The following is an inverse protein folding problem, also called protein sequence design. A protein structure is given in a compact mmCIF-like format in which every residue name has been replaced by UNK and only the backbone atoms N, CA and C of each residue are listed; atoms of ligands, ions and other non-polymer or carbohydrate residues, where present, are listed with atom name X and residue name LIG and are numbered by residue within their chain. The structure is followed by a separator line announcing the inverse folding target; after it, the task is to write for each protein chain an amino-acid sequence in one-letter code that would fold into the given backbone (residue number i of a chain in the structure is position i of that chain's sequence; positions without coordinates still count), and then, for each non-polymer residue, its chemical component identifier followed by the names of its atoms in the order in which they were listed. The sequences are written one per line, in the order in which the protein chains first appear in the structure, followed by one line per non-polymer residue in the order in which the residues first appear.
data_IF_338274007458
#
_entry.id   IF_338274007458
#
_cell.length_a   1.000
_cell.length_b   1.000
_cell.length_c   1.000
_cell.angle_alpha   90.00
_cell.angle_beta   90.00
_cell.angle_gamma   90.00
#
_symmetry.space_group_name_H-M   'P 1'
#
loop_
_entity.id
_entity.type
_entity.pdbx_description
1 polymer ?
#
# COMPACT_ATOMS: atom_id res chain seq x y z
N UNK A 1 8.12 -23.33 16.42
CA UNK A 1 6.97 -23.35 15.12
C UNK A 1 8.04 -23.48 13.65
N UNK A 2 7.84 -24.23 12.60
CA UNK A 2 8.65 -24.10 11.47
C UNK A 2 7.83 -23.31 10.70
N UNK A 3 7.74 -22.14 9.58
CA UNK A 3 7.07 -21.50 8.91
C UNK A 3 7.34 -22.74 7.55
N UNK A 4 5.87 -22.64 7.36
CA UNK A 4 5.20 -23.03 6.39
C UNK A 4 6.14 -22.52 4.80
N UNK A 5 6.61 -23.34 4.12
CA UNK A 5 7.05 -22.96 2.94
C UNK A 5 6.38 -22.92 1.61
N UNK A 6 5.88 -21.80 1.55
CA UNK A 6 4.63 -21.40 0.15
C UNK A 6 5.44 -21.59 -0.97
N UNK A 7 4.84 -22.21 -2.20
CA UNK A 7 5.37 -22.40 -3.63
C UNK A 7 4.72 -21.19 -4.15
N UNK A 8 5.25 -19.98 -4.15
CA UNK A 8 5.19 -18.76 -4.64
C UNK A 8 4.45 -18.79 -6.12
N UNK A 9 4.76 -19.42 -6.92
CA UNK A 9 4.01 -20.02 -8.22
C UNK A 9 2.77 -20.14 -8.71
N UNK A 10 2.79 -21.39 -7.71
CA UNK A 10 1.44 -22.15 -7.14
C UNK A 10 0.74 -20.90 -6.63
N UNK A 11 1.22 -19.88 -5.85
CA UNK A 11 0.16 -19.49 -5.24
C UNK A 11 -0.57 -18.51 -5.95
N UNK A 12 0.63 -18.01 -6.52
CA UNK A 12 0.03 -16.71 -7.77
C UNK A 12 -0.64 -17.55 -9.20
N UNK A 13 -0.94 -18.88 -9.52
CA UNK A 13 -1.70 -19.38 -10.37
C UNK A 13 -3.36 -19.66 -9.58
N UNK A 14 -3.18 -19.98 -8.34
CA UNK A 14 -4.82 -19.89 -7.00
C UNK A 14 -5.30 -18.72 -7.27
N UNK A 15 -4.16 -17.48 -7.18
CA UNK A 15 -4.51 -16.35 -7.19
C UNK A 15 -5.29 -15.65 -8.16
N UNK A 16 -4.95 -16.48 -9.28
CA UNK A 16 -5.38 -15.90 -10.50
C UNK A 16 -6.41 -16.41 -11.13
N UNK A 17 -7.11 -17.45 -10.49
CA UNK A 17 -8.26 -18.41 -10.54
C UNK A 17 -9.34 -17.74 -9.53
N UNK A 18 -9.21 -17.16 -8.09
CA UNK A 18 -9.65 -16.65 -7.66
C UNK A 18 -10.13 -14.97 -7.98
N UNK A 19 -9.28 -14.28 -8.67
CA UNK A 19 -9.51 -12.91 -9.13
C UNK A 19 -10.56 -12.97 -10.03
N UNK A 20 -10.04 -14.25 -11.24
CA UNK A 20 -11.38 -14.48 -12.51
C UNK A 20 -12.56 -14.54 -11.90
N UNK A 21 -12.82 -15.66 -10.73
CA UNK A 21 -14.27 -15.51 -10.16
C UNK A 21 -14.60 -14.43 -9.21
N UNK A 22 -13.52 -13.23 -9.34
CA UNK A 22 -14.73 -12.35 -8.26
C UNK A 22 -16.07 -11.82 -9.01
N UNK A 23 -16.87 -11.56 -8.54
CA UNK A 23 -18.07 -10.40 -8.89
C UNK A 23 -17.99 -9.12 -9.24
N UNK A 24 -17.09 -8.63 -8.29
CA UNK A 24 -16.61 -7.33 -9.20
C UNK A 24 -15.21 -7.50 -10.11
N UNK A 25 -14.76 -7.16 -10.69
CA UNK A 25 -13.41 -7.30 -11.48
C UNK A 25 -12.50 -6.76 -10.84
N UNK A 26 -11.60 -7.15 -10.50
CA UNK A 26 -10.15 -6.62 -9.44
C UNK A 26 -9.72 -5.16 -10.59
N UNK A 27 -9.67 -5.65 -11.99
CA UNK A 27 -9.20 -4.28 -12.77
C UNK A 27 -10.04 -2.96 -12.65
N UNK A 28 -11.28 -3.04 -12.37
CA UNK A 28 -12.34 -1.97 -12.24
C UNK A 28 -12.11 -1.56 -10.85
N UNK A 29 -12.15 -2.26 -9.79
CA UNK A 29 -11.92 -2.18 -8.64
C UNK A 29 -10.85 -1.23 -8.13
N UNK A 30 -9.34 -1.74 -8.99
CA UNK A 30 -7.87 -0.86 -8.94
C UNK A 30 -8.04 0.78 -9.75
N UNK A 31 -9.42 0.33 -10.70
CA UNK A 31 -9.18 1.76 -11.39
C UNK A 31 -10.09 2.68 -10.70
N UNK A 32 -11.35 2.61 -10.21
CA UNK A 32 -11.83 2.86 -9.04
C UNK A 32 -10.72 3.91 -8.31
N UNK A 33 -10.06 2.68 -7.23
CA UNK A 33 -9.42 3.28 -6.07
C UNK A 33 -8.21 4.28 -6.75
N UNK A 34 -7.72 4.01 -7.82
CA UNK A 34 -6.56 5.07 -8.64
C UNK A 34 -6.98 6.18 -8.95
N UNK A 35 -8.25 6.17 -9.18
CA UNK A 35 -8.82 7.24 -10.24
C UNK A 35 -9.13 7.93 -9.21
N UNK A 36 -9.54 7.71 -8.38
CA UNK A 36 -10.04 8.73 -7.15
C UNK A 36 -9.04 9.33 -6.37
N UNK A 37 -7.56 8.67 -6.25
CA UNK A 37 -6.56 8.88 -5.65
C UNK A 37 -5.99 10.09 -6.84
N UNK A 38 -5.96 9.71 -8.15
CA UNK A 38 -5.38 11.11 -9.21
C UNK A 38 -6.49 11.65 -9.03
N UNK A 39 -7.84 12.02 -8.76
CA UNK A 39 -8.43 13.05 -8.92
C UNK A 39 -8.54 13.88 -7.12
N UNK A 40 -8.12 13.30 -6.41
CA UNK A 40 -7.76 13.82 -4.90
C UNK A 40 -6.40 15.06 -5.18
N UNK A 41 -5.38 13.64 -5.43
CA UNK A 41 -4.14 14.74 -6.15
C UNK A 41 -4.22 16.00 -7.32
N UNK A 42 -5.01 15.61 -8.02
CA UNK A 42 -5.73 17.11 -8.94
C UNK A 42 -6.34 18.44 -8.05
N UNK A 43 -6.42 17.60 -7.27
CA UNK A 43 -7.97 19.09 -6.38
C UNK A 43 -6.42 19.61 -5.91
N UNK A 44 -5.83 18.98 -4.79
CA UNK A 44 -4.43 19.31 -4.02
C UNK A 44 -3.66 19.76 -4.79
N UNK A 45 -3.16 20.09 -6.01
CA UNK A 45 -2.30 20.68 -7.44
C UNK A 45 -3.27 21.90 -7.51
N UNK A 46 -4.42 22.11 -7.26
CA UNK A 46 -5.41 22.98 -7.74
C UNK A 46 -5.50 23.96 -6.63
N UNK A 47 -5.44 23.33 -5.73
CA UNK A 47 -5.54 23.89 -4.47
C UNK A 47 -3.92 24.81 -3.81
N UNK A 48 -2.86 24.20 -4.13
CA UNK A 48 -1.71 24.65 -4.42
C UNK A 48 -0.91 25.96 -4.52
N UNK A 49 -1.70 26.34 -5.63
CA UNK A 49 -1.95 27.77 -6.15
C UNK A 49 -2.65 29.01 -4.87
N UNK A 50 -3.38 28.43 -3.94
CA UNK A 50 -3.49 29.55 -3.33
C UNK A 50 -2.95 29.32 -2.39
N UNK A 51 -3.39 29.85 -0.94
CA UNK A 51 -2.86 30.39 0.25
C UNK A 51 -1.82 28.86 0.76
N UNK A 52 -0.30 29.01 1.61
CA UNK A 52 -0.03 28.12 2.06
C UNK A 52 -0.80 26.93 2.97
N UNK A 53 -1.54 27.95 3.56
CA UNK A 53 -2.41 27.18 4.52
C UNK A 53 -3.31 25.35 3.80
N UNK A 54 -4.02 26.54 3.21
CA UNK A 54 -4.75 25.37 2.22
C UNK A 54 -4.25 24.42 1.20
N UNK A 55 -2.88 24.50 0.76
CA UNK A 55 -2.24 23.81 0.35
C UNK A 55 -1.87 22.44 1.16
N UNK A 56 -1.52 23.18 2.33
CA UNK A 56 -1.37 21.97 3.57
C UNK A 56 -2.17 20.84 3.92
N UNK A 57 -3.16 21.99 3.88
CA UNK A 57 -4.68 21.04 4.62
C UNK A 57 -4.79 20.17 3.52
N UNK A 58 -5.19 20.89 2.01
CA UNK A 58 -5.41 19.97 1.02
C UNK A 58 -4.43 18.76 1.24
N UNK A 59 -3.29 18.89 1.12
CA UNK A 59 -2.26 17.76 0.96
C UNK A 59 -2.38 16.42 2.07
N UNK A 60 -2.60 17.32 3.22
CA UNK A 60 -2.83 16.86 4.65
C UNK A 60 -4.59 15.81 4.50
N UNK A 61 -5.35 16.00 4.05
CA UNK A 61 -6.45 15.44 3.78
C UNK A 61 -6.43 14.65 2.71
N UNK A 62 -5.87 14.65 1.50
CA UNK A 62 -5.60 13.95 0.64
C UNK A 62 -4.85 13.08 1.09
N UNK A 63 -4.00 12.87 2.13
CA UNK A 63 -2.89 11.59 2.44
C UNK A 63 -3.87 10.67 3.49
N UNK A 64 -4.16 11.17 4.29
CA UNK A 64 -5.63 10.65 5.35
C UNK A 64 -6.56 9.69 4.54
N UNK A 65 -7.28 10.64 3.60
CA UNK A 65 -8.15 9.82 2.56
C UNK A 65 -7.64 8.50 1.78
N UNK A 66 -6.33 9.17 1.28
CA UNK A 66 -5.95 8.04 0.80
C UNK A 66 -5.39 6.65 1.49
N UNK A 67 -4.69 7.07 2.93
CA UNK A 67 -4.97 5.81 4.00
C UNK A 67 -5.96 4.69 4.23
N UNK A 68 -6.99 5.29 4.22
CA UNK A 68 -8.34 4.50 4.58
C UNK A 68 -9.00 4.17 2.92
N UNK A 69 -8.15 4.66 2.14
CA UNK A 69 -9.10 4.12 0.82
C UNK A 69 -7.70 2.79 0.72
N UNK A 70 -6.69 2.75 0.78
CA UNK A 70 -5.73 1.73 0.74
C UNK A 70 -6.35 0.51 1.71
N UNK A 71 -6.92 1.07 2.74
CA UNK A 71 -7.58 0.39 4.00
C UNK A 71 -8.50 -0.74 3.49
N UNK A 72 -9.54 0.26 2.66
CA UNK A 72 -10.36 -0.60 1.97
C UNK A 72 -10.85 -1.32 0.58
N UNK A 73 -9.62 -0.84 -0.36
CA UNK A 73 -8.91 -1.97 -1.45
C UNK A 73 -8.77 -3.33 -0.80
N UNK A 74 -7.38 -3.37 0.44
CA UNK A 74 -7.47 -4.23 1.34
C UNK A 74 -8.12 -5.50 1.76
N UNK A 75 -9.35 -4.42 2.46
CA UNK A 75 -10.98 -5.46 3.07
C UNK A 75 -11.51 -5.80 1.65
N UNK A 76 -11.29 -5.44 0.40
CA UNK A 76 -11.87 -5.93 -1.14
C UNK A 76 -11.13 -7.05 -1.18
N UNK A 77 -9.92 -6.99 -0.91
CA UNK A 77 -9.02 -7.93 -1.88
C UNK A 77 -9.01 -9.27 -0.52
N UNK A 78 -9.13 -8.98 0.77
CA UNK A 78 -9.77 -9.94 2.48
C UNK A 78 -10.86 -10.56 1.54
N UNK A 79 -12.02 -9.81 1.12
CA UNK A 79 -13.45 -10.43 0.52
C UNK A 79 -13.38 -11.05 -0.39
N UNK A 80 -12.80 -11.13 -1.48
CA UNK A 80 -12.41 -11.99 -2.89
C UNK A 80 -11.38 -13.23 -2.43
N UNK A 81 -10.80 -13.32 -1.79
CA UNK A 81 -10.00 -14.16 -0.92
C UNK A 81 -10.42 -15.11 -0.17
N UNK A 82 -11.84 -14.79 0.57
CA UNK A 82 -12.62 -15.47 1.33
C UNK A 82 -13.93 -15.92 0.61
N UNK A 83 -14.32 -15.78 -0.67
CA UNK A 83 -15.16 -16.15 -1.61
C UNK A 83 -16.47 -15.52 -1.16
N UNK A 84 -16.20 -13.94 -0.25
CA UNK A 84 -17.08 -13.26 -0.21
C UNK A 84 -17.55 -12.33 -1.33
N UNK A 85 -19.09 -11.91 -1.40
CA UNK A 85 -19.57 -11.19 -2.25
C UNK A 85 -18.98 -9.58 -1.87
N UNK A 86 -17.51 -9.03 -2.56
CA UNK A 86 -17.42 -7.41 -2.31
C UNK A 86 -17.85 -7.13 -3.58
N UNK A 87 -17.98 -5.71 -2.82
CA UNK A 87 -18.29 -4.77 -3.97
C UNK A 87 -18.12 -3.53 -4.05
N UNK A 88 -18.07 -2.48 -4.89
CA UNK A 88 -17.23 -1.24 -5.14
C UNK A 88 -17.44 -0.35 -3.90
N UNK A 89 -18.21 -0.83 -3.40
CA UNK A 89 -18.77 0.29 -2.07
C UNK A 89 -17.73 -0.41 -0.98
N UNK A 90 -17.21 -1.59 -0.73
CA UNK A 90 -16.17 -2.22 0.08
C UNK A 90 -15.03 -1.16 -0.27
N UNK A 91 -14.69 -0.88 -0.98
CA UNK A 91 -13.87 0.52 -1.08
C UNK A 91 -13.76 1.73 0.45
N UNK A 92 -14.80 1.79 0.86
CA UNK A 92 -14.98 2.69 1.27
C UNK A 92 -15.72 2.57 2.56
N UNK A 93 -15.51 0.86 3.29
CA UNK A 93 -15.66 0.71 4.21
C UNK A 93 -14.65 0.61 5.27
N UNK A 94 -13.53 0.61 4.79
CA UNK A 94 -12.21 1.68 5.74
C UNK A 94 -12.73 2.82 6.19
N UNK A 95 -13.73 3.73 6.09
CA UNK A 95 -13.94 4.81 6.38
C UNK A 95 -14.51 4.64 8.03
N UNK A 96 -15.68 3.18 8.21
CA UNK A 96 -15.79 2.91 9.44
C UNK A 96 -14.76 2.50 10.47
N UNK A 97 -13.51 2.32 10.57
CA UNK A 97 -12.61 2.24 11.11
C UNK A 97 -11.57 3.68 11.10
N UNK A 98 -11.26 4.88 10.87
CA UNK A 98 -10.43 5.18 9.76
C UNK A 98 -9.51 5.83 10.66
N UNK A 99 -9.80 6.16 12.11
CA UNK A 99 -9.04 6.39 13.17
C UNK A 99 -7.72 5.43 13.76
N UNK A 100 -8.38 4.30 13.78
CA UNK A 100 -7.54 3.42 14.14
C UNK A 100 -6.76 2.61 12.88
N UNK A 101 -6.83 3.10 11.23
CA UNK A 101 -6.28 2.49 10.47
C UNK A 101 -5.01 3.96 10.42
N UNK A 102 -5.71 5.10 10.65
CA UNK A 102 -4.75 6.47 10.22
C UNK A 102 -3.62 6.47 11.80
N UNK A 103 -4.08 5.83 13.06
CA UNK A 103 -3.14 5.40 14.48
C UNK A 103 -2.35 4.19 13.78
N UNK A 104 -2.77 3.02 12.90
CA UNK A 104 -2.05 1.95 12.75
C UNK A 104 -0.86 2.52 11.47
N UNK A 105 -1.07 3.24 10.51
CA UNK A 105 -0.23 3.75 9.47
C UNK A 105 0.66 4.64 10.01
N UNK A 106 0.32 5.80 11.14
CA UNK A 106 1.48 6.67 11.59
C UNK A 106 2.36 5.87 12.19
N UNK A 107 1.68 4.86 13.58
CA UNK A 107 2.86 4.11 14.29
C UNK A 107 4.04 3.19 13.55
N UNK A 108 3.21 2.72 12.69
CA UNK A 108 3.83 1.90 11.86
C UNK A 108 4.95 2.38 10.65
N UNK A 109 4.56 3.75 10.03
CA UNK A 109 5.77 4.74 9.80
C UNK A 109 6.96 5.30 10.51
N UNK A 110 6.35 5.95 11.78
CA UNK A 110 7.22 6.59 12.57
C UNK A 110 7.94 5.66 13.27
N UNK A 111 7.69 3.93 13.09
CA UNK A 111 8.86 3.33 13.34
C UNK A 111 9.63 2.65 12.61
N UNK A 112 8.88 2.58 11.18
CA UNK A 112 9.79 2.43 10.10
C UNK A 112 10.78 3.71 10.00
N UNK A 113 10.36 4.41 10.18
CA UNK A 113 11.61 5.12 9.99
C UNK A 113 12.77 5.40 10.78
N UNK A 114 11.88 5.45 12.43
CA UNK A 114 13.19 5.42 13.50
C UNK A 114 14.11 3.82 13.37
N UNK A 115 14.00 3.29 12.51
CA UNK A 115 15.05 1.91 11.97
C UNK A 115 15.62 2.11 11.31
N UNK A 116 14.88 2.94 9.87
CA UNK A 116 15.63 3.42 8.79
C UNK A 116 16.92 4.20 8.80
N UNK A 117 16.61 5.12 9.86
CA UNK A 117 17.80 6.25 10.65
C UNK A 117 18.58 5.44 11.18
N UNK A 118 18.50 4.44 12.04
CA UNK A 118 19.77 3.43 12.25
C UNK A 118 20.44 3.13 10.79
N UNK A 119 19.91 2.53 9.69
CA UNK A 119 20.24 1.65 8.73
C UNK A 119 19.17 1.52 7.96
N UNK A 120 19.34 1.38 6.48
CA UNK A 120 18.39 1.21 5.76
C UNK A 120 17.97 -0.26 5.72
N UNK A 121 18.99 -1.23 5.98
CA UNK A 121 18.65 -2.90 6.35
C UNK A 121 17.58 -2.66 7.77
N UNK A 122 17.29 -2.55 8.69
CA UNK A 122 16.90 -2.76 9.97
C UNK A 122 15.22 -1.94 9.70
N UNK A 123 15.52 -0.57 8.80
CA UNK A 123 14.44 -0.29 8.42
C UNK A 123 13.57 -0.74 7.51
N UNK A 124 14.17 -1.52 6.59
CA UNK A 124 13.37 -2.57 5.39
C UNK A 124 12.67 -3.93 6.45
N UNK A 125 13.88 -4.47 7.38
CA UNK A 125 13.23 -5.93 8.18
C UNK A 125 12.04 -5.20 8.87
N UNK A 126 11.91 -3.76 9.66
CA UNK A 126 10.81 -3.31 10.28
C UNK A 126 9.58 -2.91 8.92
N UNK A 127 9.43 -2.55 8.34
CA UNK A 127 8.82 -2.80 6.99
C UNK A 127 7.86 -3.92 7.06
N UNK A 128 8.61 -5.49 6.96
CA UNK A 128 7.87 -6.23 7.08
C UNK A 128 7.61 -7.08 7.42
N UNK A 129 8.56 -6.90 9.24
CA UNK A 129 7.50 -7.43 10.21
C UNK A 129 6.34 -6.93 10.88
N UNK A 130 5.66 -5.65 10.60
CA UNK A 130 4.49 -5.13 10.67
C UNK A 130 3.57 -5.21 9.14
N UNK A 131 4.11 -5.59 8.40
CA UNK A 131 3.18 -6.11 7.29
C UNK A 131 1.88 -6.72 7.11
N UNK A 132 1.54 -7.47 7.90
CA UNK A 132 0.19 -7.94 8.20
C UNK A 132 -0.75 -7.22 9.40
N UNK A 133 -0.29 -6.01 10.03
CA UNK A 133 -1.02 -5.41 11.35
C UNK A 133 -2.46 -4.91 10.46
N UNK A 134 -2.37 -3.98 9.37
CA UNK A 134 -3.61 -4.09 8.82
C UNK A 134 -4.49 -5.02 8.45
N UNK A 135 -4.26 -6.13 8.05
CA UNK A 135 -5.15 -7.51 7.98
C UNK A 135 -6.05 -8.12 9.72
N UNK A 136 -4.49 -7.52 10.36
CA UNK A 136 -5.44 -8.19 11.54
C UNK A 136 -6.37 -7.42 12.82
N UNK A 137 -6.13 -5.73 12.08
CA UNK A 137 -7.14 -4.99 12.56
C UNK A 137 -8.39 -5.08 11.73
N UNK A 138 -8.35 -5.38 10.32
CA UNK A 138 -9.45 -5.87 9.66
C UNK A 138 -10.70 -6.64 9.90
N UNK A 139 -9.79 -8.34 10.71
CA UNK A 139 -10.57 -9.24 10.98
C UNK A 139 -10.95 -8.87 12.60
N UNK A 140 -10.36 -8.29 13.30
CA UNK A 140 -10.61 -7.54 14.50
C UNK A 140 -10.83 -6.44 14.58
N UNK A 141 -11.51 -5.27 14.32
CA UNK A 141 -11.54 -3.98 14.51
C UNK A 141 -11.59 -3.55 16.35
N UNK A 142 -11.90 -4.92 17.13
CA UNK A 142 -11.92 -4.64 18.33
C UNK A 142 -10.31 -3.76 19.24
N UNK A 143 -9.73 -5.01 18.54
CA UNK A 143 -8.23 -4.83 19.09
C UNK A 143 -7.62 -3.36 18.58
N UNK A 144 -6.89 -3.37 19.39
CA UNK A 144 -5.51 -2.03 18.99
C UNK A 144 -4.47 -1.92 18.17
N UNK A 145 -4.45 -0.91 17.63
CA UNK A 145 -3.08 -0.35 16.51
C UNK A 145 -1.76 -1.54 17.05
N UNK A 146 -1.54 -0.87 18.28
CA UNK A 146 -0.09 -1.79 18.58
C UNK A 146 -0.22 -3.17 18.91
N UNK A 147 -1.60 -3.90 19.32
CA UNK A 147 -2.09 -5.10 19.61
C UNK A 147 -1.71 -5.75 18.10
N UNK A 148 -1.96 -4.83 16.74
CA UNK A 148 -2.63 -5.78 15.56
C UNK A 148 -0.48 -5.28 14.92
N UNK A 149 -0.07 -4.50 15.29
CA UNK A 149 1.33 -4.38 15.59
C UNK A 149 2.33 -5.50 15.96
N UNK A 150 1.74 -6.27 16.93
CA UNK A 150 2.30 -7.11 17.96
C UNK A 150 2.08 -8.81 17.27
N UNK A 151 1.01 -8.65 16.77
CA UNK A 151 0.41 -10.15 16.15
C UNK A 151 1.29 -10.21 14.76
N UNK A 152 1.38 -9.29 14.11
CA UNK A 152 2.10 -9.24 12.57
C UNK A 152 3.37 -9.39 12.33
N UNK A 153 4.14 -9.25 13.93
CA UNK A 153 5.73 -9.59 14.36
C UNK A 153 5.72 -10.81 14.44
N UNK A 154 4.79 -11.38 15.12
CA UNK A 154 4.87 -12.81 15.22
C UNK A 154 4.45 -14.00 13.92
N UNK A 155 3.46 -13.06 13.68
CA UNK A 155 2.65 -14.15 12.44
C UNK A 155 3.88 -13.70 11.44
N UNK A 156 5.02 -12.76 10.92
CA UNK A 156 6.23 -12.45 10.00
C UNK A 156 7.14 -13.29 10.05
N UNK A 157 7.40 -13.83 11.62
CA UNK A 157 8.53 -14.41 12.12
C UNK A 157 8.97 -15.53 11.14
N UNK A 158 9.91 -15.90 10.01
CA UNK A 158 9.90 -16.86 9.36
C UNK A 158 9.46 -16.70 7.52
N UNK A 159 8.89 -15.21 7.60
CA UNK A 159 7.97 -15.58 6.34
C UNK A 159 8.53 -14.15 5.64
N UNK A 160 9.36 -13.45 6.14
CA UNK A 160 10.19 -12.53 5.93
C UNK A 160 10.97 -12.41 4.68
N UNK A 161 12.00 -13.61 4.12
CA UNK A 161 12.66 -13.76 3.25
C UNK A 161 11.38 -14.23 1.80
N UNK A 162 10.37 -15.20 2.38
CA UNK A 162 9.50 -15.32 1.52
C UNK A 162 8.28 -13.80 0.96
N UNK A 163 8.27 -13.06 1.62
CA UNK A 163 7.35 -11.76 1.46
C UNK A 163 8.36 -11.05 -0.18
N UNK A 164 9.58 -11.11 0.83
CA UNK A 164 10.48 -9.98 -0.25
C UNK A 164 11.22 -10.73 -1.29
N UNK A 165 11.04 -12.27 -1.51
CA UNK A 165 10.78 -13.22 -3.05
C UNK A 165 9.63 -12.75 -3.69
N UNK A 166 8.39 -12.44 -2.92
CA UNK A 166 7.69 -12.22 -3.52
C UNK A 166 7.14 -10.43 -4.52
N UNK A 167 8.25 -9.98 -3.06
CA UNK A 167 7.88 -8.60 -4.09
C UNK A 167 9.11 -8.33 -5.28
N UNK A 168 10.18 -9.26 -4.87
CA UNK A 168 11.09 -9.23 -6.22
C UNK A 168 10.44 -9.68 -7.55
N UNK A 169 9.58 -10.64 -7.53
CA UNK A 169 8.69 -10.92 -8.74
C UNK A 169 7.91 -10.06 -9.04
N UNK A 170 7.37 -8.74 -8.71
CA UNK A 170 6.48 -8.16 -8.71
C UNK A 170 7.19 -6.46 -9.60
N UNK A 171 8.79 -6.56 -8.92
CA UNK A 171 9.57 -5.64 -8.82
C UNK A 171 9.80 -4.87 -10.61
N UNK A 172 9.59 -5.52 -11.70
CA UNK A 172 9.45 -5.35 -13.09
C UNK A 172 8.24 -4.85 -13.29
N UNK A 173 6.83 -4.87 -12.72
CA UNK A 173 5.78 -4.04 -12.12
C UNK A 173 5.87 -2.84 -11.72
N UNK A 174 6.87 -2.53 -10.42
CA UNK A 174 7.00 -1.15 -9.92
C UNK A 174 7.67 -0.76 -10.84
N UNK A 175 8.75 -0.82 -11.51
CA UNK A 175 9.87 -0.23 -12.53
C UNK A 175 8.95 0.63 -13.71
N UNK A 176 7.96 -0.38 -14.47
CA UNK A 176 7.02 -0.36 -15.48
C UNK A 176 5.93 0.98 -14.75
N UNK A 177 5.51 0.77 -13.73
CA UNK A 177 4.51 1.60 -13.37
C UNK A 177 5.18 3.36 -12.71
N UNK A 178 7.03 3.31 -12.55
CA UNK A 178 7.49 4.42 -12.13
C UNK A 178 7.77 5.03 -12.98
N UNK A 179 8.19 4.13 -14.00
CA UNK A 179 8.72 4.99 -15.42
C UNK A 179 8.78 6.45 -16.18
N UNK A 180 7.52 7.01 -16.09
CA UNK A 180 7.51 8.02 -16.13
C UNK A 180 8.39 9.18 -15.22
N UNK A 181 7.91 9.29 -14.23
CA UNK A 181 8.72 9.56 -12.53
C UNK A 181 10.01 9.44 -12.79
N UNK A 182 10.85 8.75 -12.90
CA UNK A 182 12.20 8.37 -12.87
C UNK A 182 12.58 8.76 -14.60
N UNK A 183 11.79 8.82 -15.30
CA UNK A 183 12.38 9.70 -16.73
C UNK A 183 12.27 10.70 -16.88
N UNK A 184 11.32 11.49 -15.91
CA UNK A 184 11.31 12.92 -15.40
C UNK A 184 12.81 13.14 -14.48
N UNK A 185 12.89 12.59 -13.58
CA UNK A 185 14.01 12.59 -12.22
C UNK A 185 15.17 12.62 -13.00
N UNK A 186 15.52 11.44 -14.33
CA UNK A 186 16.54 11.61 -15.05
C UNK A 186 16.98 13.04 -15.37
N UNK A 187 15.95 13.00 -16.43
CA UNK A 187 16.18 14.57 -17.01
C UNK A 187 16.51 15.46 -16.17
N UNK A 188 16.00 16.01 -15.16
CA UNK A 188 16.21 17.33 -14.56
C UNK A 188 17.78 16.98 -14.14
N UNK A 189 17.91 15.76 -13.40
CA UNK A 189 19.12 15.75 -12.48
C UNK A 189 20.07 15.80 -13.60
N UNK A 190 20.12 15.20 -14.97
CA UNK A 190 21.01 15.04 -16.43
C UNK A 190 21.28 16.83 -16.63
N UNK A 191 20.12 17.49 -16.44
CA UNK A 191 20.02 19.44 -16.29
C UNK A 191 20.63 19.91 -15.67
N UNK A 192 20.38 19.51 -14.26
CA UNK A 192 21.34 20.24 -13.22
C UNK A 192 23.04 19.91 -13.05
N UNK A 193 23.07 18.68 -13.26
CA UNK A 193 24.42 17.86 -12.80
C UNK A 193 25.88 19.18 -13.24
N UNK A 194 25.59 19.48 -14.88
CA UNK A 194 26.36 20.02 -15.51
C UNK A 194 26.87 21.65 -14.21
N UNK A 195 25.59 22.17 -13.68
CA UNK A 195 25.62 23.48 -13.00
C UNK A 195 25.94 23.27 -11.46
N UNK A 196 25.99 22.23 -10.98
CA UNK A 196 25.84 20.99 -9.36
C UNK A 196 27.72 20.99 -9.60
N UNK A 197 28.23 20.88 -11.28
CA UNK A 197 29.78 19.87 -11.23
C UNK A 197 30.21 21.20 -10.87
N UNK A 198 29.81 21.78 -11.70
CA UNK A 198 30.54 23.52 -12.06
C UNK A 198 30.64 24.68 -10.84
N UNK A 199 30.00 24.22 -9.58
CA UNK A 199 29.73 25.04 -8.66
C UNK A 199 29.10 26.20 -8.98
N UNK A 200 28.76 26.44 -10.37
CA UNK A 200 27.85 27.77 -10.76
C UNK A 200 26.40 27.76 -10.06
N UNK A 201 25.50 28.91 -9.97
CA UNK A 201 24.60 29.00 -9.49
C UNK A 201 23.71 28.61 -11.33
N UNK A 202 22.46 27.71 -10.33
CA UNK A 202 20.96 26.95 -11.52
C UNK A 202 20.69 28.43 -12.13
N UNK A 203 19.87 28.18 -13.48
CA UNK A 203 19.34 29.30 -14.26
C UNK A 203 18.58 29.59 -13.64
N UNK A 204 17.80 30.65 -13.56
CA UNK A 204 16.70 30.88 -12.99
C UNK A 204 14.95 30.54 -13.70
N UNK A 205 15.35 29.96 -14.93
CA UNK A 205 14.53 29.04 -15.73
C UNK A 205 14.20 27.86 -14.91
N UNK A 206 15.18 27.62 -14.20
CA UNK A 206 15.62 25.52 -13.63
C UNK A 206 14.87 25.44 -12.45
N UNK A 207 14.75 26.93 -11.81
CA UNK A 207 13.71 27.04 -10.35
C UNK A 207 12.02 27.71 -10.63
N UNK A 208 11.64 27.69 -11.98
CA UNK A 208 10.23 27.78 -12.68
C UNK A 208 10.01 26.53 -12.88
N UNK A 209 10.80 25.59 -13.56
CA UNK A 209 10.71 24.70 -14.05
C UNK A 209 10.05 23.77 -13.15
N UNK A 210 11.11 23.60 -11.28
CA UNK A 210 10.63 23.08 -10.51
C UNK A 210 9.78 23.26 -9.70
N UNK A 211 9.32 24.59 -9.92
CA UNK A 211 7.98 25.40 -8.90
C UNK A 211 6.46 24.83 -9.27
N UNK A 212 6.62 24.50 -11.25
CA UNK A 212 5.57 24.46 -11.78
C UNK A 212 5.51 22.42 -11.99
N UNK A 213 5.03 21.63 -11.24
CA UNK A 213 4.61 20.67 -11.90
C UNK A 213 3.31 20.61 -13.30
N UNK A 214 3.57 20.46 -13.98
CA UNK A 214 2.51 20.92 -15.46
C UNK A 214 1.58 19.85 -14.87
N UNK A 215 0.43 20.38 -14.84
CA UNK A 215 -0.64 19.71 -14.08
C UNK A 215 -1.36 18.44 -15.43
N UNK A 216 -0.53 19.06 -16.70
CA UNK A 216 -0.61 17.92 -17.81
C UNK A 216 0.42 16.82 -17.21
N UNK A 217 1.44 17.15 -16.72
CA UNK A 217 2.26 15.87 -16.67
C UNK A 217 1.73 14.87 -15.91
N UNK A 218 0.83 15.30 -14.66
CA UNK A 218 0.39 14.87 -12.91
C UNK A 218 -0.57 14.04 -13.68
N UNK A 219 -1.10 14.51 -14.99
CA UNK A 219 -2.39 13.64 -15.42
C UNK A 219 -1.67 12.47 -16.25
N UNK A 220 -0.76 12.59 -16.81
CA UNK A 220 -0.33 11.60 -17.81
C UNK A 220 0.67 10.76 -16.98
N UNK A 221 1.29 11.11 -15.82
CA UNK A 221 1.79 9.97 -14.74
C UNK A 221 1.16 8.97 -14.45
N UNK A 222 -0.05 9.94 -13.36
CA UNK A 222 -1.31 9.44 -12.90
C UNK A 222 -2.47 8.08 -14.42
N UNK A 223 -2.73 8.82 -15.06
CA UNK A 223 -3.03 7.69 -16.33
C UNK A 223 -2.02 6.45 -16.23
N UNK A 224 -0.55 6.76 -16.58
CA UNK A 224 -0.09 5.70 -16.91
C UNK A 224 0.39 4.85 -16.22
N UNK A 225 0.29 5.30 -14.15
CA UNK A 225 0.21 4.53 -13.43
C UNK A 225 -1.03 3.64 -13.23
N UNK A 226 -1.99 4.18 -12.93
CA UNK A 226 -3.10 3.42 -13.17
C UNK A 226 -3.71 2.25 -13.99
N UNK A 227 -3.10 2.62 -15.58
CA UNK A 227 -2.88 2.00 -17.17
C UNK A 227 -2.30 0.77 -16.18
N UNK A 228 -0.69 0.63 -15.51
CA UNK A 228 -0.20 -0.62 -15.34
C UNK A 228 -0.53 -1.23 -14.26
N UNK A 229 -0.60 -0.48 -13.15
CA UNK A 229 -1.36 -0.96 -11.90
C UNK A 229 -2.55 -2.25 -12.14
N UNK A 230 -3.32 -1.93 -12.70
CA UNK A 230 -4.24 -3.04 -13.04
C UNK A 230 -4.41 -4.04 -13.40
N UNK A 231 -2.83 -4.30 -13.77
CA UNK A 231 -2.52 -5.82 -13.86
C UNK A 231 -1.87 -6.14 -12.76
N UNK A 232 -1.38 -5.68 -11.88
CA UNK A 232 -0.46 -6.50 -11.09
C UNK A 232 -1.29 -6.01 -9.61
N UNK A 233 -1.90 -5.01 -9.05
CA UNK A 233 -2.29 -4.75 -7.70
C UNK A 233 -2.90 -5.32 -6.91
N UNK A 234 -4.05 -5.61 -7.51
CA UNK A 234 -5.08 -6.72 -7.23
C UNK A 234 -4.33 -7.83 -6.52
N UNK A 235 -3.70 -8.35 -7.36
CA UNK A 235 -3.27 -10.45 -7.84
C UNK A 235 -1.87 -9.70 -6.75
N UNK A 236 -1.30 -8.97 -6.73
CA UNK A 236 -0.06 -8.91 -5.39
C UNK A 236 -0.35 -8.74 -4.33
N UNK A 237 -2.04 -7.79 -4.05
CA UNK A 237 -2.57 -7.71 -2.32
C UNK A 237 -3.02 -9.18 -1.92
N UNK A 238 -3.36 -10.23 -3.30
CA UNK A 238 -4.11 -11.46 -2.78
C UNK A 238 -2.94 -12.11 -2.51
N UNK A 239 -1.72 -12.31 -2.86
CA UNK A 239 -0.69 -13.36 -3.20
C UNK A 239 -0.27 -12.97 -1.84
N UNK A 240 -0.45 -11.82 -1.14
CA UNK A 240 0.25 -11.25 0.19
C UNK A 240 -0.83 -12.18 1.05
N UNK A 241 -1.81 -11.52 1.10
CA UNK A 241 -2.91 -12.09 2.05
C UNK A 241 -2.95 -13.76 1.85
N UNK A 242 -2.22 -14.46 0.87
CA UNK A 242 -2.32 -15.89 1.00
C UNK A 242 -1.02 -16.39 2.27
N UNK A 243 0.05 -15.26 2.05
CA UNK A 243 1.76 -15.53 3.13
C UNK A 243 0.32 -14.85 4.36
N UNK A 244 -0.29 -14.26 4.52
CA UNK A 244 -0.85 -13.99 5.82
C UNK A 244 -1.90 -15.14 6.53
N UNK A 245 -2.64 -15.40 5.36
CA UNK A 245 -3.36 -16.75 5.85
C UNK A 245 -2.60 -18.05 6.69
N UNK A 246 -1.04 -18.45 5.86
CA UNK A 246 -0.40 -19.12 6.22
C UNK A 246 -0.01 -18.94 7.25
N UNK A 247 0.74 -17.76 7.71
CA UNK A 247 1.37 -16.97 8.56
C UNK A 247 0.45 -17.38 10.17
N UNK A 248 -1.05 -16.99 9.78
CA UNK A 248 -2.11 -17.60 10.64
C UNK A 248 -1.86 -18.93 11.37
N UNK A 249 -2.22 -19.84 10.48
CA UNK A 249 -2.45 -20.96 10.50
C UNK A 249 -1.19 -21.45 11.10
N UNK A 250 0.41 -21.45 10.34
CA UNK A 250 1.90 -22.10 11.21
C UNK A 250 1.85 -21.04 12.72
N UNK A 251 1.91 -19.78 13.11
CA UNK A 251 2.17 -18.65 14.34
C UNK A 251 1.04 -19.13 15.08
N UNK A 252 -0.36 -19.69 14.86
CA UNK A 252 -1.40 -19.91 15.78
C UNK A 252 -1.72 -18.69 16.31
N UNK A 253 -1.41 -17.41 15.32
CA UNK A 253 -1.99 -15.97 15.72
C UNK A 253 -2.93 -15.60 15.62
N UNK A 254 -3.98 -15.22 15.55
CA UNK A 254 -5.30 -15.26 14.64
C UNK A 254 -5.89 -13.75 15.69
N UNK A 255 -6.43 -12.56 14.78
CA UNK A 255 -7.28 -11.59 15.16
C UNK A 255 -8.61 -11.94 15.95
N UNK A 256 -9.26 -13.26 14.78
CA UNK A 256 -10.30 -13.73 14.78
C UNK A 256 -10.51 -14.43 16.38
N UNK A 257 -11.49 -13.65 16.92
CA UNK A 257 -12.15 -13.93 18.25
C UNK A 257 -12.23 -15.50 17.87
N UNK A 258 -11.68 -16.40 18.90
CA UNK A 258 -12.53 -17.88 19.21
C UNK A 258 -13.64 -17.26 20.20
N UNK A 259 -14.82 -17.54 19.82
CA UNK A 259 -15.92 -17.79 20.75
C UNK A 259 -15.16 -19.33 21.10
N UNK A 260 -15.66 -19.66 22.71
CA UNK A 260 -15.31 -20.64 23.48
C UNK A 260 -16.24 -21.74 22.80
N UNK A 261 -15.84 -22.98 22.57
CA UNK A 261 -17.01 -23.72 22.05
C UNK A 261 -18.32 -23.62 23.24
N UNK A 262 -19.15 -23.38 22.45
CA UNK A 262 -21.09 -23.44 23.36
C UNK A 262 -20.85 -24.78 24.21
N UNK A 263 -20.47 -24.72 25.37
CA UNK A 263 -20.83 -25.51 26.28
C UNK A 263 -22.24 -25.77 26.60
N UNK A 264 -22.81 -26.86 25.45
CA UNK A 264 -24.18 -27.27 25.67
C UNK A 264 -24.68 -27.56 27.07
N UNK A 265 -24.59 -26.52 27.95
CA UNK A 265 -25.58 -27.02 29.49
C UNK A 265 -26.88 -28.05 29.46
N UNK A 266 -26.28 -29.17 29.52
CA UNK A 266 -27.58 -29.80 29.83
C UNK A 266 -28.17 -30.05 31.00
#
# INVERSE_FOLDING_TARGET
MTPTFLDLNRLKADTKTLLADARVSPKAMVALYLGILLVLDLLAYIGSSSTEILSTFLSILTGLVSMVLSGGFAMYCMAVRRGERAEFFTLFDGFSMAGKLILLTLLQSVTIALFSMLFLIPGIVAAYRYRFALYNLYENPEISALQAMRMSHKQTTGYKMQLFRMDMSYLGWFLLAGLPLWAESFWYNSEAMPYLLSGAALPETFAVYSALPDWGWLIVTGLWQLAVSIFYMAHMQCVELGYFEAAKASSGVSAVRRDPPFESGI
#
